data_IF_833092756245
#
_entry.id   IF_833092756245
#
_cell.length_a   1.000
_cell.length_b   1.000
_cell.length_c   1.000
_cell.angle_alpha   90.00
_cell.angle_beta   90.00
_cell.angle_gamma   90.00
#
_symmetry.space_group_name_H-M   'P 1'
#
loop_
_entity.id
_entity.type
_entity.pdbx_description
1 polymer ?
#
# COMPACT_ATOMS: atom_id res chain seq x y z
N UNK A 1 -6.81 -21.25 -22.65
CA UNK A 1 -7.93 -20.64 -22.35
C UNK A 1 -7.58 -19.83 -21.04
N UNK A 2 -7.39 -19.16 -20.59
CA UNK A 2 -6.94 -18.14 -19.33
C UNK A 2 -7.99 -19.29 -18.48
N UNK A 3 -7.39 -19.47 -17.05
CA UNK A 3 -7.65 -20.03 -16.29
C UNK A 3 -8.22 -19.03 -15.46
N UNK A 4 -10.03 -19.13 -15.00
CA UNK A 4 -10.52 -17.61 -14.63
C UNK A 4 -9.93 -17.24 -13.55
N UNK A 5 -8.93 -16.08 -12.95
CA UNK A 5 -8.45 -15.57 -12.14
C UNK A 5 -9.42 -15.82 -11.17
N UNK A 6 -9.59 -16.49 -9.91
CA UNK A 6 -10.14 -16.45 -8.46
C UNK A 6 -10.13 -15.21 -7.82
N UNK A 7 -11.02 -14.49 -7.85
CA UNK A 7 -10.56 -12.77 -7.23
C UNK A 7 -9.87 -13.10 -5.98
N UNK A 8 -10.18 -14.06 -4.90
CA UNK A 8 -9.71 -14.37 -3.64
C UNK A 8 -8.30 -14.78 -3.69
N UNK A 9 -7.47 -15.29 -4.84
CA UNK A 9 -6.06 -15.82 -4.89
C UNK A 9 -5.24 -14.44 -4.82
N UNK A 10 -4.24 -15.00 -3.65
CA UNK A 10 -3.52 -13.61 -3.53
C UNK A 10 -1.80 -13.90 -4.46
N UNK A 11 -1.62 -12.55 -5.39
CA UNK A 11 -0.98 -12.61 -6.38
C UNK A 11 0.37 -11.76 -5.63
N UNK A 12 1.82 -12.67 -5.46
CA UNK A 12 2.62 -12.04 -4.71
C UNK A 12 3.50 -11.90 -5.36
N UNK A 13 4.29 -11.00 -5.54
CA UNK A 13 5.37 -10.46 -5.47
C UNK A 13 6.87 -10.48 -4.79
N UNK A 14 8.02 -11.40 -5.36
CA UNK A 14 9.46 -11.13 -4.01
C UNK A 14 10.39 -10.87 -4.99
N UNK A 15 10.84 -9.29 -4.47
CA UNK A 15 11.43 -8.26 -4.46
C UNK A 15 12.46 -8.31 -3.67
N UNK A 16 14.01 -7.77 -3.96
CA UNK A 16 15.11 -7.32 -3.34
C UNK A 16 16.31 -7.42 -4.08
N UNK A 17 17.25 -6.79 -3.55
CA UNK A 17 18.46 -7.08 -4.76
C UNK A 17 19.14 -7.75 -4.75
N UNK A 18 20.15 -8.50 -5.45
CA UNK A 18 20.90 -9.65 -5.69
C UNK A 18 21.72 -10.29 -3.92
N UNK A 19 21.68 -11.45 -3.89
CA UNK A 19 22.57 -11.77 -2.77
C UNK A 19 21.68 -12.01 -1.68
N UNK A 20 20.20 -11.26 -1.01
CA UNK A 20 19.62 -11.53 -0.30
C UNK A 20 18.53 -12.53 0.08
N UNK A 21 19.13 -13.74 -1.09
CA UNK A 21 18.70 -14.96 -0.99
C UNK A 21 16.90 -15.50 -1.40
N UNK A 22 16.56 -14.27 -2.22
CA UNK A 22 15.22 -14.72 -2.72
C UNK A 22 14.86 -16.16 -3.16
N UNK A 23 15.50 -16.82 -3.81
CA UNK A 23 15.36 -17.90 -4.26
C UNK A 23 15.43 -19.09 -3.08
N UNK A 24 16.37 -18.66 -2.05
CA UNK A 24 16.04 -19.74 -0.74
C UNK A 24 15.13 -19.68 0.21
N UNK A 25 14.33 -18.37 0.01
CA UNK A 25 13.23 -18.22 0.87
C UNK A 25 12.29 -18.59 0.15
N UNK A 26 11.97 -18.14 -1.35
CA UNK A 26 10.90 -19.15 -2.20
C UNK A 26 10.90 -20.51 -2.00
N UNK A 27 12.08 -21.43 -2.25
CA UNK A 27 12.30 -22.72 -2.20
C UNK A 27 11.79 -23.16 -0.92
N UNK A 28 12.07 -22.33 0.03
CA UNK A 28 11.48 -22.92 1.69
C UNK A 28 10.29 -22.64 1.52
N UNK A 29 9.23 -21.42 1.13
CA UNK A 29 8.02 -21.05 1.10
C UNK A 29 7.27 -22.66 0.39
N UNK A 30 7.83 -22.83 -0.82
CA UNK A 30 7.42 -23.57 -1.60
C UNK A 30 7.48 -25.27 -1.02
N UNK A 31 8.66 -25.39 -0.29
CA UNK A 31 8.85 -26.71 0.38
C UNK A 31 8.27 -26.92 1.89
N UNK A 32 7.11 -26.20 2.35
CA UNK A 32 6.48 -26.29 3.47
C UNK A 32 5.98 -27.75 3.20
N UNK A 33 5.43 -28.17 4.52
CA UNK A 33 4.31 -29.49 4.17
C UNK A 33 3.24 -28.74 4.21
N UNK A 34 2.43 -27.59 4.53
CA UNK A 34 1.25 -27.14 3.90
C UNK A 34 1.09 -26.45 2.87
N UNK A 35 2.14 -26.56 2.15
CA UNK A 35 2.07 -25.93 0.55
C UNK A 35 1.66 -26.91 -0.30
N UNK A 36 0.99 -26.90 -0.82
CA UNK A 36 0.30 -27.99 -2.48
C UNK A 36 0.71 -26.48 -3.85
N UNK A 37 2.06 -27.28 -4.55
CA UNK A 37 2.16 -26.63 -5.44
C UNK A 37 1.50 -27.42 -6.91
N UNK A 38 0.47 -26.38 -7.10
CA UNK A 38 0.26 -27.28 -9.07
C UNK A 38 1.40 -27.09 -10.03
N UNK A 39 1.39 -28.00 -10.73
CA UNK A 39 2.24 -28.06 -11.79
C UNK A 39 1.71 -27.55 -13.13
N UNK A 40 1.45 -26.43 -13.32
CA UNK A 40 0.50 -25.43 -14.39
C UNK A 40 1.89 -24.81 -14.58
N UNK A 41 2.38 -24.86 -16.20
CA UNK A 41 2.93 -24.89 -16.94
C UNK A 41 2.12 -22.70 -17.74
N UNK A 42 1.63 -21.95 -17.15
CA UNK A 42 1.54 -20.71 -17.67
C UNK A 42 3.19 -20.43 -18.26
N UNK A 43 3.53 -20.62 -19.21
CA UNK A 43 4.64 -19.66 -19.50
C UNK A 43 4.16 -19.14 -20.41
N UNK A 44 3.75 -17.54 -19.74
CA UNK A 44 3.87 -16.25 -20.62
C UNK A 44 5.45 -16.21 -20.84
N UNK A 45 6.20 -15.84 -21.99
CA UNK A 45 7.62 -15.84 -22.14
C UNK A 45 8.60 -15.00 -21.31
N UNK A 46 7.71 -14.22 -20.47
CA UNK A 46 8.49 -12.86 -19.42
C UNK A 46 8.42 -13.25 -18.37
N UNK A 47 7.53 -14.27 -17.58
CA UNK A 47 7.34 -13.99 -15.94
C UNK A 47 6.80 -15.39 -15.41
N UNK A 48 7.53 -16.06 -14.61
CA UNK A 48 7.18 -17.52 -14.26
C UNK A 48 6.42 -17.40 -12.93
N UNK A 49 5.27 -17.49 -13.37
CA UNK A 49 4.33 -17.60 -12.19
C UNK A 49 4.15 -19.05 -11.31
N UNK A 50 4.26 -19.07 -10.18
CA UNK A 50 3.68 -20.54 -9.20
C UNK A 50 2.43 -20.18 -8.65
N UNK A 51 1.76 -21.12 -8.92
CA UNK A 51 0.66 -21.49 -8.22
C UNK A 51 0.06 -22.21 -7.28
N UNK A 52 0.47 -21.92 -6.04
CA UNK A 52 0.35 -22.71 -4.68
C UNK A 52 -0.99 -22.51 -3.83
N UNK A 53 -1.51 -23.87 -3.13
CA UNK A 53 -2.36 -23.55 -2.16
C UNK A 53 -1.61 -23.79 -0.62
N UNK A 54 -2.17 -22.75 0.53
CA UNK A 54 -1.48 -23.12 1.44
C UNK A 54 -2.57 -23.18 3.11
N UNK A 55 -2.42 -24.29 3.47
CA UNK A 55 -3.26 -24.61 4.88
C UNK A 55 -2.49 -23.38 6.01
N UNK A 56 -3.64 -22.81 6.50
CA UNK A 56 -3.29 -21.92 7.81
C UNK A 56 -2.89 -22.54 8.91
N UNK A 57 -2.48 -22.45 9.76
CA UNK A 57 -1.52 -23.40 11.10
C UNK A 57 -2.61 -23.22 12.22
N UNK A 58 -3.49 -22.22 11.95
CA UNK A 58 -5.09 -22.05 12.71
C UNK A 58 -5.96 -23.05 12.21
N UNK A 59 -5.80 -24.07 11.10
CA UNK A 59 -6.87 -24.89 10.77
C UNK A 59 -7.97 -24.00 10.32
N UNK A 60 -7.82 -22.85 9.83
CA UNK A 60 -8.65 -21.81 8.77
C UNK A 60 -8.94 -22.77 7.27
N UNK A 61 -9.34 -21.78 6.00
CA UNK A 61 -9.57 -22.75 4.75
C UNK A 61 -8.17 -22.59 4.00
N UNK A 62 -8.14 -23.32 3.40
CA UNK A 62 -7.14 -23.13 2.84
C UNK A 62 -7.26 -22.05 1.30
N UNK A 63 -5.98 -21.21 1.42
CA UNK A 63 -6.03 -20.06 0.54
C UNK A 63 -4.92 -19.84 -0.92
N UNK A 64 -5.13 -19.87 -1.91
CA UNK A 64 -4.68 -19.71 -2.97
C UNK A 64 -3.58 -18.76 -3.29
N UNK A 65 -2.45 -18.87 -3.54
CA UNK A 65 -1.24 -17.85 -4.19
C UNK A 65 -0.97 -18.31 -5.32
N UNK A 66 -0.28 -17.00 -5.73
CA UNK A 66 0.53 -17.20 -6.67
C UNK A 66 1.73 -16.23 -6.80
N UNK A 67 3.33 -17.27 -6.83
CA UNK A 67 4.21 -16.52 -6.70
C UNK A 67 4.29 -15.69 -7.97
N UNK A 68 5.24 -14.41 -7.88
CA UNK A 68 5.38 -13.96 -9.39
C UNK A 68 6.81 -13.37 -9.11
N UNK A 69 7.26 -13.95 -10.61
CA UNK A 69 9.20 -13.45 -10.78
C UNK A 69 9.99 -14.54 -9.97
N UNK A 70 9.73 -15.55 -10.25
CA UNK A 70 10.53 -16.83 -9.59
C UNK A 70 11.32 -17.47 -10.26
N UNK A 71 12.07 -16.76 -11.81
CA UNK A 71 13.09 -16.94 -12.65
C UNK A 71 14.00 -17.75 -12.34
N UNK A 72 14.62 -17.39 -11.26
CA UNK A 72 15.77 -17.97 -10.52
C UNK A 72 15.28 -19.80 -9.77
N UNK A 73 14.13 -20.21 -10.09
CA UNK A 73 13.73 -21.40 -9.44
C UNK A 73 13.81 -22.44 -10.02
N UNK A 74 13.39 -22.68 -11.28
CA UNK A 74 13.26 -24.07 -12.12
C UNK A 74 14.20 -24.64 -12.66
N UNK A 75 15.43 -24.15 -12.42
CA UNK A 75 16.73 -24.74 -12.53
C UNK A 75 16.96 -25.42 -11.85
N UNK A 76 16.75 -26.14 -11.16
CA UNK A 76 17.53 -27.20 -10.29
C UNK A 76 18.03 -28.32 -11.50
N UNK A 77 19.35 -27.76 -11.95
CA UNK A 77 20.19 -28.85 -12.79
C UNK A 77 20.99 -27.65 -13.28
N UNK A 78 22.59 -28.08 -12.67
CA UNK A 78 23.88 -27.08 -12.85
C UNK A 78 23.94 -25.80 -12.67
N UNK A 79 24.52 -25.61 -11.42
CA UNK A 79 24.31 -24.35 -10.84
C UNK A 79 26.12 -23.84 -11.77
N UNK A 80 25.72 -22.71 -12.53
CA UNK A 80 26.36 -21.61 -12.89
C UNK A 80 25.82 -20.62 -11.94
N UNK A 81 26.57 -19.88 -11.17
CA UNK A 81 26.82 -18.67 -10.94
C UNK A 81 26.34 -17.69 -11.87
N UNK A 82 25.13 -17.26 -12.21
CA UNK A 82 24.47 -16.59 -13.28
C UNK A 82 24.55 -15.54 -12.70
N UNK A 83 25.09 -14.34 -12.42
CA UNK A 83 25.45 -12.65 -11.94
C UNK A 83 23.88 -12.73 -12.16
N UNK A 84 23.05 -12.54 -10.90
CA UNK A 84 20.97 -11.97 -11.17
C UNK A 84 21.76 -10.54 -11.67
N UNK A 85 21.68 -10.35 -13.02
CA UNK A 85 21.60 -8.96 -13.34
C UNK A 85 19.93 -8.60 -12.81
N UNK A 86 19.72 -7.57 -11.81
CA UNK A 86 18.85 -7.17 -11.18
C UNK A 86 18.02 -6.35 -12.62
N UNK A 87 16.93 -7.00 -12.96
CA UNK A 87 16.29 -6.52 -14.33
C UNK A 87 15.09 -5.43 -13.68
N UNK A 88 15.43 -4.00 -13.31
CA UNK A 88 14.63 -2.96 -12.97
C UNK A 88 13.00 -3.37 -13.76
N UNK A 89 13.48 -3.62 -15.21
CA UNK A 89 12.22 -3.92 -16.01
C UNK A 89 11.33 -4.73 -15.23
N UNK A 90 12.27 -6.29 -15.18
CA UNK A 90 11.41 -7.15 -14.14
C UNK A 90 10.81 -7.34 -13.08
N UNK A 91 11.34 -6.78 -12.45
CA UNK A 91 10.59 -5.89 -10.84
C UNK A 91 9.43 -4.84 -11.41
N UNK A 92 9.41 -4.11 -11.73
CA UNK A 92 8.41 -3.21 -12.43
C UNK A 92 7.51 -3.97 -12.84
N UNK A 93 7.78 -5.09 -13.84
CA UNK A 93 6.47 -6.78 -14.51
C UNK A 93 5.67 -6.94 -13.38
N UNK A 94 6.94 -7.33 -12.06
CA UNK A 94 6.84 -8.23 -11.42
C UNK A 94 5.36 -7.41 -10.13
N UNK A 95 5.53 -6.20 -10.22
CA UNK A 95 4.79 -5.41 -9.23
C UNK A 95 3.98 -5.26 -9.67
N UNK A 96 3.88 -5.01 -10.90
CA UNK A 96 2.44 -4.55 -12.02
C UNK A 96 1.45 -5.77 -11.74
N UNK A 97 1.94 -6.93 -11.81
CA UNK A 97 1.53 -8.16 -12.14
C UNK A 97 0.72 -8.72 -10.54
N UNK A 98 1.55 -8.23 -9.62
CA UNK A 98 1.26 -8.86 -7.93
C UNK A 98 0.16 -8.14 -7.57
N UNK A 99 -0.71 -8.09 -6.10
CA UNK A 99 -1.40 -7.51 -5.18
C UNK A 99 -0.75 -7.15 -4.48
N UNK A 100 0.21 -8.24 -3.62
CA UNK A 100 1.03 -7.83 -2.56
C UNK A 100 2.69 -7.83 -2.88
N UNK A 101 3.35 -7.39 -2.97
CA UNK A 101 4.53 -7.06 -2.86
C UNK A 101 5.52 -7.30 -1.68
N UNK A 102 6.02 -8.08 -1.43
CA UNK A 102 7.28 -8.86 -0.57
C UNK A 102 8.68 -8.24 -1.15
N UNK A 103 9.23 -7.66 -0.22
CA UNK A 103 10.76 -6.81 -0.23
C UNK A 103 11.83 -7.61 0.82
N UNK A 104 12.63 -8.19 0.30
CA UNK A 104 13.64 -8.54 1.22
C UNK A 104 14.93 -8.53 0.72
N UNK A 105 15.04 -7.87 2.30
CA UNK A 105 16.55 -7.06 2.68
C UNK A 105 17.38 -8.12 3.55
N UNK A 106 18.52 -7.80 3.62
CA UNK A 106 19.61 -8.72 3.91
C UNK A 106 19.95 -7.92 5.37
N UNK A 107 19.70 -8.61 6.33
CA UNK A 107 20.07 -8.14 7.77
C UNK A 107 21.63 -7.54 8.08
N UNK A 108 22.61 -8.11 7.73
CA UNK A 108 23.84 -8.04 7.34
C UNK A 108 24.65 -6.93 6.96
N UNK A 109 23.58 -6.21 5.90
CA UNK A 109 23.83 -5.08 5.12
C UNK A 109 23.02 -3.75 5.68
N UNK A 110 21.69 -4.09 6.64
CA UNK A 110 21.01 -3.50 6.73
C UNK A 110 20.23 -2.94 5.66
N UNK A 111 19.64 -1.73 5.95
CA UNK A 111 18.52 -1.11 4.79
C UNK A 111 19.33 0.04 3.93
N UNK A 112 19.74 -0.67 2.75
CA UNK A 112 20.30 0.27 1.58
C UNK A 112 19.69 1.49 1.08
N UNK A 113 20.78 2.21 0.05
CA UNK A 113 19.89 3.27 -0.68
C UNK A 113 18.96 2.44 -1.60
N UNK A 114 19.43 1.26 -2.35
CA UNK A 114 19.08 0.42 -3.59
C UNK A 114 17.70 -0.13 -3.13
N UNK A 115 17.85 -0.57 -1.49
CA UNK A 115 15.97 -1.28 -1.13
C UNK A 115 15.46 0.25 -1.15
N UNK A 116 15.47 1.28 -0.47
CA UNK A 116 14.74 2.81 -0.48
C UNK A 116 14.12 2.68 -1.90
N UNK A 117 15.26 2.50 -2.73
CA UNK A 117 14.58 3.25 -4.45
C UNK A 117 13.41 1.87 -4.71
N UNK A 118 14.07 0.65 -4.55
CA UNK A 118 12.86 -0.20 -5.04
C UNK A 118 11.86 -0.08 -4.15
N UNK A 119 11.44 0.36 -2.66
CA UNK A 119 10.54 0.25 -1.76
C UNK A 119 9.61 1.43 -2.65
N UNK A 120 10.45 2.84 -2.59
CA UNK A 120 9.86 3.64 -3.39
C UNK A 120 8.81 3.72 -4.47
N UNK A 121 10.00 2.89 -4.82
CA UNK A 121 8.70 2.20 -6.58
C UNK A 121 7.20 1.82 -6.16
N UNK A 122 7.59 0.82 -5.47
CA UNK A 122 6.24 -0.02 -4.92
C UNK A 122 5.08 0.57 -4.20
N UNK A 123 5.70 1.66 -3.57
CA UNK A 123 4.82 3.09 -3.06
C UNK A 123 4.27 3.45 -3.93
N UNK A 124 4.90 3.88 -4.85
CA UNK A 124 4.03 4.94 -5.94
C UNK A 124 3.12 4.09 -6.88
N UNK A 125 3.47 2.55 -7.05
CA UNK A 125 2.26 2.41 -7.97
C UNK A 125 0.97 1.84 -6.49
N UNK A 126 1.41 2.09 -5.69
CA UNK A 126 0.31 1.58 -4.58
C UNK A 126 -0.06 0.38 -4.04
N UNK A 127 0.89 -0.47 -4.27
CA UNK A 127 0.48 -2.69 -3.79
C UNK A 127 0.93 -2.34 -2.70
N UNK A 128 0.13 -3.43 -1.90
CA UNK A 128 0.63 -3.61 -0.37
C UNK A 128 1.81 -4.29 -0.35
N UNK A 129 2.57 -4.08 0.46
CA UNK A 129 4.49 -4.10 1.07
C UNK A 129 4.34 -4.81 2.29
N UNK A 130 5.05 -5.61 2.27
CA UNK A 130 5.59 -6.40 3.40
C UNK A 130 7.01 -6.78 3.36
N UNK A 131 7.79 -6.17 4.24
CA UNK A 131 9.57 -5.99 3.88
C UNK A 131 9.62 -7.37 5.03
N UNK A 132 10.46 -8.26 4.70
CA UNK A 132 10.91 -9.21 5.34
C UNK A 132 12.53 -9.11 5.35
N UNK A 133 13.16 -9.08 6.54
CA UNK A 133 14.59 -8.91 6.69
C UNK A 133 14.73 -10.03 6.98
N UNK A 134 15.58 -10.66 6.04
CA UNK A 134 16.02 -12.12 5.94
C UNK A 134 18.04 -11.96 6.71
N UNK A 135 18.52 -13.69 6.87
CA UNK A 135 19.67 -13.95 7.04
C UNK A 135 19.26 -13.11 8.62
N UNK A 136 18.99 -13.13 9.56
CA UNK A 136 18.23 -12.45 11.26
C UNK A 136 18.91 -13.26 11.58
N UNK A 137 19.17 -14.42 11.46
CA UNK A 137 20.27 -15.45 12.51
C UNK A 137 21.60 -15.48 12.55
N UNK A 138 22.02 -15.63 13.62
CA UNK A 138 23.86 -15.83 13.33
C UNK A 138 24.34 -14.26 13.69
N UNK A 139 23.41 -13.28 13.62
CA UNK A 139 23.93 -11.96 14.02
C UNK A 139 24.14 -11.11 15.41
N UNK A 140 25.21 -10.58 15.66
CA UNK A 140 25.20 -10.18 17.07
C UNK A 140 24.04 -9.20 18.00
N UNK A 141 23.94 -9.07 19.15
CA UNK A 141 22.73 -8.64 19.67
C UNK A 141 23.07 -7.24 19.19
N UNK A 142 23.97 -6.27 19.22
CA UNK A 142 24.18 -4.89 19.00
C UNK A 142 24.18 -4.89 17.31
N UNK A 143 24.22 -5.28 16.39
CA UNK A 143 24.16 -5.64 14.76
C UNK A 143 22.77 -5.55 14.99
N UNK A 144 21.88 -6.59 15.16
CA UNK A 144 20.33 -6.57 15.58
C UNK A 144 19.74 -4.98 15.89
N UNK A 145 20.23 -4.28 17.03
CA UNK A 145 19.31 -3.39 17.08
C UNK A 145 20.29 -2.07 16.50
N UNK A 146 21.40 -2.22 15.73
CA UNK A 146 21.65 -1.22 14.81
C UNK A 146 20.41 -1.27 13.70
N UNK A 147 20.24 -2.95 13.16
CA UNK A 147 19.43 -2.86 12.06
C UNK A 147 17.79 -2.43 12.43
N UNK A 148 17.47 -2.60 13.27
CA UNK A 148 15.70 -1.82 14.21
C UNK A 148 16.23 -0.59 13.92
N UNK A 149 17.51 0.01 14.22
CA UNK A 149 17.33 1.61 14.34
C UNK A 149 17.17 1.96 13.11
N UNK A 150 17.97 1.75 11.75
CA UNK A 150 18.05 1.34 10.92
C UNK A 150 16.91 1.48 9.93
N UNK A 151 16.20 0.60 10.03
CA UNK A 151 14.75 0.08 9.50
C UNK A 151 14.05 1.58 10.01
N UNK A 152 13.36 1.66 11.34
CA UNK A 152 12.76 2.63 12.19
C UNK A 152 13.45 4.27 11.50
N UNK A 153 14.21 4.41 11.39
CA UNK A 153 14.70 6.02 10.54
C UNK A 153 14.51 6.08 9.22
N UNK A 154 14.58 5.12 8.87
CA UNK A 154 14.60 5.21 7.36
C UNK A 154 13.33 5.10 7.06
N UNK A 155 12.23 3.91 7.04
CA UNK A 155 11.06 3.76 7.11
C UNK A 155 10.05 4.65 7.63
N UNK A 156 10.46 5.91 8.16
CA UNK A 156 9.61 7.19 8.66
C UNK A 156 8.76 7.64 8.01
N UNK A 157 8.53 7.23 6.57
CA UNK A 157 7.81 7.76 5.48
C UNK A 157 6.41 6.75 5.37
N UNK A 158 6.60 5.30 5.75
CA UNK A 158 5.69 4.47 5.75
C UNK A 158 5.65 3.22 7.09
N UNK A 159 4.76 4.02 7.93
CA UNK A 159 5.42 3.71 9.39
C UNK A 159 4.09 2.51 9.28
N UNK A 160 3.12 2.63 8.29
CA UNK A 160 1.94 1.61 8.22
C UNK A 160 3.09 -0.28 7.42
N UNK A 161 4.20 0.34 7.10
CA UNK A 161 4.75 -1.09 6.45
C UNK A 161 5.41 -1.79 7.57
N UNK A 162 4.48 -3.34 7.96
CA UNK A 162 5.60 -4.49 8.68
C UNK A 162 6.73 -5.13 8.47
N UNK A 163 8.07 -4.67 8.98
CA UNK A 163 8.56 -5.24 9.04
C UNK A 163 8.91 -6.96 9.39
N UNK A 164 9.40 -7.98 8.64
CA UNK A 164 9.67 -9.48 9.67
C UNK A 164 10.65 -10.02 9.21
N UNK A 165 11.06 -10.20 10.94
CA UNK A 165 12.58 -10.90 10.52
C UNK A 165 12.62 -12.39 10.48
N UNK A 166 13.19 -12.66 9.31
CA UNK A 166 13.51 -13.74 9.26
C UNK A 166 14.94 -14.81 8.62
N UNK A 167 14.53 -16.14 8.83
CA UNK A 167 16.05 -16.99 8.23
C UNK A 167 15.55 -17.95 7.20
N UNK A 168 15.81 -17.06 5.87
CA UNK A 168 15.10 -18.23 4.70
C UNK A 168 16.27 -19.47 4.74
N UNK A 169 17.01 -19.65 4.88
CA UNK A 169 18.27 -20.51 5.31
C UNK A 169 17.85 -21.74 6.48
N UNK A 170 17.27 -21.53 7.62
CA UNK A 170 16.88 -22.42 8.81
C UNK A 170 15.07 -22.05 8.72
N UNK A 171 14.47 -21.58 8.13
CA UNK A 171 12.93 -21.95 8.00
C UNK A 171 12.04 -20.74 9.70
N UNK A 172 13.16 -19.51 9.83
CA UNK A 172 12.92 -19.62 10.87
C UNK A 172 12.17 -18.19 10.64
N UNK A 173 10.55 -17.78 11.37
CA UNK A 173 9.78 -17.06 10.69
C UNK A 173 9.21 -17.02 9.29
N UNK A 174 9.43 -17.42 8.64
CA UNK A 174 9.03 -17.77 7.08
C UNK A 174 7.73 -18.09 7.09
N UNK A 175 7.12 -18.70 8.11
CA UNK A 175 5.40 -19.46 7.91
C UNK A 175 5.07 -18.08 8.70
N UNK A 176 5.18 -17.37 9.21
CA UNK A 176 4.56 -16.09 9.43
C UNK A 176 4.30 -15.20 8.78
N UNK A 177 5.38 -14.87 7.91
CA UNK A 177 5.08 -13.77 6.17
C UNK A 177 3.25 -14.16 5.89
N UNK A 178 3.02 -15.02 5.99
CA UNK A 178 1.53 -14.82 5.13
C UNK A 178 0.75 -14.28 5.76
N UNK A 179 0.75 -14.50 7.42
CA UNK A 179 0.04 -13.53 8.13
C UNK A 179 0.47 -12.02 7.60
N UNK A 180 1.13 -11.74 7.48
CA UNK A 180 1.54 -10.12 6.91
C UNK A 180 0.79 -10.12 5.81
N UNK A 181 1.43 -10.99 4.75
CA UNK A 181 0.72 -10.65 3.25
C UNK A 181 -1.29 -11.03 3.42
N UNK A 182 -1.38 -11.66 4.06
CA UNK A 182 -3.07 -12.08 4.34
C UNK A 182 -3.51 -10.48 4.57
N UNK A 183 -3.19 -10.31 6.07
CA UNK A 183 -3.61 -8.86 6.52
C UNK A 183 -3.11 -7.24 5.52
N UNK A 184 -1.93 -7.66 5.10
CA UNK A 184 -1.63 -6.54 3.39
C UNK A 184 -2.76 -6.66 2.77
N UNK A 185 -2.91 -7.83 2.22
CA UNK A 185 -3.75 -7.93 1.10
C UNK A 185 -5.53 -7.28 1.40
N UNK A 186 -5.97 -8.14 2.76
CA UNK A 186 -7.40 -7.65 3.09
C UNK A 186 -7.56 -6.06 3.52
N UNK A 187 -6.38 -5.65 4.33
CA UNK A 187 -6.30 -3.59 3.82
C UNK A 187 -6.21 -3.07 2.65
N UNK A 188 -5.58 -4.20 1.50
CA UNK A 188 -5.62 -3.22 -0.07
C UNK A 188 -7.12 -3.65 -0.69
N UNK A 189 -7.68 -4.49 -0.12
CA UNK A 189 -9.24 -4.78 -0.59
C UNK A 189 -10.49 -4.76 0.23
N UNK A 190 -10.09 -3.93 1.00
CA UNK A 190 -10.83 -3.53 2.40
C UNK A 190 -12.30 -3.28 1.74
N UNK A 191 -13.56 -3.73 1.94
CA UNK A 191 -14.60 -3.78 1.62
C UNK A 191 -15.14 -2.48 3.04
N UNK A 192 -16.54 -1.75 2.67
CA UNK A 192 -16.96 -0.67 3.66
C UNK A 192 -17.74 -0.08 3.06
N UNK A 193 -19.45 -0.16 3.13
CA UNK A 193 -19.82 0.94 3.14
C UNK A 193 -20.20 2.27 3.30
N UNK A 194 -20.60 2.83 2.63
CA UNK A 194 -20.40 4.79 1.97
C UNK A 194 -21.04 4.96 3.50
N UNK A 195 -22.03 4.48 4.28
CA UNK A 195 -22.63 5.20 4.69
C UNK A 195 -21.72 5.26 6.72
N UNK A 196 -20.48 4.21 6.53
CA UNK A 196 -19.41 3.40 7.78
C UNK A 196 -18.72 4.69 7.35
N UNK A 197 -18.31 4.97 6.22
CA UNK A 197 -16.87 5.51 5.66
C UNK A 197 -17.36 7.34 5.98
N UNK A 198 -18.20 8.04 5.56
CA UNK A 198 -19.06 8.96 6.02
C UNK A 198 -19.33 9.20 7.31
N UNK A 199 -19.90 8.43 7.79
CA UNK A 199 -19.56 8.41 9.62
C UNK A 199 -18.15 9.47 10.12
N UNK A 200 -17.18 8.39 9.97
CA UNK A 200 -15.88 8.37 10.27
C UNK A 200 -15.10 9.37 9.36
N UNK A 201 -15.39 9.99 8.19
CA UNK A 201 -15.42 11.56 8.11
C UNK A 201 -16.02 12.58 8.87
N UNK A 202 -17.38 12.31 8.81
CA UNK A 202 -17.73 13.40 9.95
C UNK A 202 -16.65 13.59 11.43
N UNK A 203 -16.27 12.31 11.82
CA UNK A 203 -16.41 12.28 13.14
C UNK A 203 -14.80 12.97 13.49
N UNK A 204 -14.00 12.42 11.90
CA UNK A 204 -12.83 13.18 11.79
C UNK A 204 -12.82 14.81 11.67
N UNK A 205 -13.93 15.13 11.15
CA UNK A 205 -13.79 16.47 10.48
C UNK A 205 -14.85 17.41 12.10
N UNK A 206 -14.94 16.45 12.85
CA UNK A 206 -15.59 17.40 14.04
C UNK A 206 -14.69 17.39 14.74
N UNK A 207 -13.83 16.49 15.29
CA UNK A 207 -12.64 16.35 16.28
C UNK A 207 -11.83 17.35 15.79
N UNK A 208 -11.42 17.35 14.11
CA UNK A 208 -10.69 18.13 13.94
C UNK A 208 -10.97 19.13 12.43
N UNK A 209 -11.71 20.19 12.45
CA UNK A 209 -12.19 20.90 11.43
C UNK A 209 -10.82 21.38 10.10
N UNK A 210 -11.43 21.27 8.97
CA UNK A 210 -10.52 21.56 8.19
C UNK A 210 -10.17 23.26 8.31
N UNK A 211 -8.81 23.84 7.67
CA UNK A 211 -8.71 25.35 7.99
C UNK A 211 -9.29 26.10 7.02
N UNK A 212 -9.01 27.21 7.36
CA UNK A 212 -10.02 28.22 6.82
C UNK A 212 -8.98 28.54 5.45
N UNK A 213 -9.38 28.34 3.83
CA UNK A 213 -8.33 29.70 3.37
C UNK A 213 -9.40 31.06 2.79
N UNK A 214 -8.80 31.41 3.20
CA UNK A 214 -9.32 32.84 3.87
C UNK A 214 -10.75 32.99 4.02
N UNK A 215 -11.37 33.83 3.51
CA UNK A 215 -12.89 33.54 4.50
C UNK A 215 -14.06 32.41 4.41
N UNK A 216 -13.42 31.43 4.01
CA UNK A 216 -14.13 30.28 3.52
C UNK A 216 -13.45 28.97 4.16
N UNK A 217 -13.84 27.83 4.57
CA UNK A 217 -14.05 26.45 4.83
C UNK A 217 -13.95 25.86 3.82
N UNK A 218 -13.36 24.69 3.80
CA UNK A 218 -13.83 23.16 2.77
C UNK A 218 -15.15 22.72 3.57
N UNK A 219 -16.36 22.40 2.88
CA UNK A 219 -16.82 21.23 3.97
C UNK A 219 -17.23 19.88 2.85
N UNK A 220 -16.36 18.68 3.39
CA UNK A 220 -16.93 17.83 2.89
C UNK A 220 -17.52 17.06 3.61
N UNK A 221 -18.63 16.39 3.02
CA UNK A 221 -19.98 15.80 2.75
C UNK A 221 -19.91 14.71 3.06
N UNK A 222 -19.30 13.59 1.96
CA UNK A 222 -19.48 11.88 2.35
C UNK A 222 -18.34 11.45 1.61
N UNK A 223 -17.91 10.14 1.71
CA UNK A 223 -17.25 9.22 1.25
C UNK A 223 -17.61 8.22 1.30
N UNK A 224 -16.85 7.61 0.11
CA UNK A 224 -16.96 6.00 -0.27
C UNK A 224 -15.96 5.52 -0.86
N UNK A 225 -15.58 3.88 -0.96
CA UNK A 225 -14.63 3.75 -1.33
C UNK A 225 -14.56 3.58 -2.99
N UNK A 226 -13.78 4.25 -3.59
CA UNK A 226 -13.38 4.78 -5.24
C UNK A 226 -12.44 3.14 -6.30
N UNK A 227 -11.80 2.57 -5.43
CA UNK A 227 -10.76 1.42 -5.76
C UNK A 227 -10.40 0.61 -4.38
N UNK A 228 -9.67 -0.53 -4.81
CA UNK A 228 -8.91 -1.39 -4.26
C UNK A 228 -7.55 -1.61 -4.79
N UNK A 229 -7.10 -1.59 -3.93
CA UNK A 229 -5.07 -1.91 -4.30
C UNK A 229 -4.28 -0.75 -4.59
N UNK A 230 -4.70 0.42 -4.26
CA UNK A 230 -4.54 0.74 -3.06
C UNK A 230 -6.19 1.07 -2.44
N UNK A 231 -6.86 0.94 -1.44
CA UNK A 231 -7.82 1.57 -0.89
C UNK A 231 -8.00 2.83 -1.43
N UNK A 232 -8.95 3.39 -2.20
CA UNK A 232 -8.91 4.78 -2.37
C UNK A 232 -10.39 5.71 -1.74
N UNK A 233 -10.11 6.07 -1.12
CA UNK A 233 -11.61 6.66 -0.24
C UNK A 233 -11.87 8.30 -0.98
N UNK A 234 -12.64 8.33 -1.48
CA UNK A 234 -13.33 9.15 -2.31
C UNK A 234 -14.29 10.82 -1.49
N UNK A 235 -14.04 11.71 -1.31
CA UNK A 235 -14.37 12.47 -0.26
C UNK A 235 -15.11 13.84 -1.17
N UNK A 236 -16.05 13.53 -0.95
CA UNK A 236 -17.12 14.80 -1.77
C UNK A 236 -17.01 15.58 -0.61
N UNK A 237 -17.00 17.22 -1.07
CA UNK A 237 -17.40 18.16 -0.62
C UNK A 237 -17.67 19.67 -1.57
N UNK A 238 -17.37 20.16 -0.59
CA UNK A 238 -17.33 22.22 -1.63
C UNK A 238 -16.18 22.15 -1.28
N UNK A 239 -15.09 23.07 -2.31
CA UNK A 239 -13.78 23.63 -2.42
C UNK A 239 -12.43 22.64 -1.69
N UNK A 240 -12.98 20.85 -1.74
CA UNK A 240 -12.61 20.13 -1.79
C UNK A 240 -10.57 20.83 -1.96
N UNK A 241 -10.38 21.73 -2.92
CA UNK A 241 -9.32 21.72 -3.94
C UNK A 241 -8.78 22.81 -3.13
N UNK A 242 -9.11 23.76 -2.07
CA UNK A 242 -8.28 24.57 -0.98
C UNK A 242 -7.88 23.58 0.09
N UNK A 243 -8.02 22.30 0.26
CA UNK A 243 -6.96 21.65 1.48
C UNK A 243 -5.92 21.59 1.25
N UNK A 244 -5.30 22.08 2.40
CA UNK A 244 -3.80 21.56 2.35
C UNK A 244 -3.31 20.61 2.38
N UNK A 245 -2.16 20.48 1.79
CA UNK A 245 -1.81 18.79 1.65
C UNK A 245 -1.16 18.40 2.76
N UNK A 246 -0.97 19.53 4.49
CA UNK A 246 -1.15 18.63 5.51
C UNK A 246 -2.57 18.08 6.36
N UNK A 247 -3.63 18.63 5.75
CA UNK A 247 -4.42 18.51 6.23
C UNK A 247 -5.23 16.71 5.58
N UNK A 248 -4.35 16.77 3.93
CA UNK A 248 -4.64 15.74 3.31
C UNK A 248 -4.12 14.27 3.93
N UNK A 249 -2.80 14.57 4.47
CA UNK A 249 -2.27 13.64 5.08
C UNK A 249 -3.05 12.93 6.48
N UNK A 250 -3.31 14.35 7.08
CA UNK A 250 -3.99 14.25 8.64
C UNK A 250 -5.48 13.03 7.89
N UNK A 251 -6.12 13.40 7.28
CA UNK A 251 -6.98 12.70 6.67
C UNK A 251 -7.13 11.11 6.24
N UNK A 252 -5.56 11.17 5.62
CA UNK A 252 -5.29 9.52 5.25
C UNK A 252 -4.69 8.87 6.75
N UNK A 253 -4.20 9.47 7.60
CA UNK A 253 -3.82 8.74 8.74
C UNK A 253 -5.18 8.46 9.56
N UNK A 254 -6.22 9.43 9.42
CA UNK A 254 -7.06 8.97 10.54
C UNK A 254 -7.72 8.00 10.01
N UNK A 255 -8.40 8.17 8.74
CA UNK A 255 -8.49 6.79 7.98
C UNK A 255 -7.89 5.24 7.94
N UNK A 256 -6.73 5.41 8.22
CA UNK A 256 -5.71 4.16 8.26
C UNK A 256 -6.10 3.75 9.67
N UNK A 257 -5.97 4.80 10.61
CA UNK A 257 -6.39 4.26 12.12
C UNK A 257 -7.77 3.69 12.21
N UNK A 258 -8.35 4.12 11.48
CA UNK A 258 -10.03 3.57 11.95
C UNK A 258 -10.32 2.53 10.99
N UNK A 259 -9.38 2.56 9.86
CA UNK A 259 -9.73 1.05 8.64
C UNK A 259 -8.83 0.08 9.34
N UNK A 260 -8.08 0.12 10.45
CA UNK A 260 -6.89 -0.62 10.62
C UNK A 260 -5.67 -1.00 9.50
N UNK A 261 -5.73 -0.07 8.52
CA UNK A 261 -5.31 -1.18 7.02
C UNK A 261 -3.39 -0.68 7.55
N UNK A 262 -3.22 -2.02 7.62
CA UNK A 262 -1.31 -2.31 7.19
C UNK A 262 -1.06 -3.15 6.67
N UNK A 263 0.02 -2.88 6.35
CA UNK A 263 0.67 -3.59 4.72
C UNK A 263 0.42 -2.50 3.39
N UNK A 264 -0.24 -1.83 3.20
CA UNK A 264 -1.20 -1.14 2.23
C UNK A 264 -0.94 0.08 2.10
N UNK A 265 -0.82 1.14 1.34
CA UNK A 265 -1.21 2.53 1.53
C UNK A 265 -2.42 2.76 1.02
N UNK A 266 -2.85 3.88 1.05
CA UNK A 266 -4.26 4.21 1.20
C UNK A 266 -4.21 6.08 0.37
N UNK A 267 -5.15 5.88 -0.42
CA UNK A 267 -5.35 7.15 -1.64
C UNK A 267 -6.91 7.83 -0.90
N UNK A 268 -6.27 9.36 -1.16
CA UNK A 268 -7.70 10.12 -0.75
C UNK A 268 -7.59 10.86 -2.43
N UNK A 269 -9.32 10.65 -2.82
CA UNK A 269 -9.63 11.35 -3.83
C UNK A 269 -10.02 12.51 -3.35
N UNK A 270 -10.18 14.05 -4.02
CA UNK A 270 -11.44 14.87 -3.29
C UNK A 270 -11.82 15.09 -4.74
N UNK A 271 -13.56 15.31 -4.52
CA UNK A 271 -14.08 15.57 -5.25
C UNK A 271 -15.14 16.90 -5.30
N UNK A 272 -14.43 17.95 -5.14
CA UNK A 272 -15.66 19.44 -6.08
C UNK A 272 -16.44 18.83 -6.30
N UNK A 273 -17.87 19.43 -5.55
CA UNK A 273 -19.28 19.22 -6.59
C UNK A 273 -19.34 20.69 -7.38
N UNK A 274 -19.64 20.29 -8.90
CA UNK A 274 -20.15 21.49 -9.41
C UNK A 274 -20.82 22.51 -8.34
N UNK A 275 -20.21 23.81 -8.65
CA UNK A 275 -21.10 24.74 -8.21
C UNK A 275 -22.08 25.39 -9.21
N UNK A 276 -23.57 25.09 -8.97
CA UNK A 276 -24.59 25.64 -10.24
C UNK A 276 -24.28 27.04 -10.35
N UNK A 277 -23.55 27.90 -9.23
CA UNK A 277 -23.89 29.17 -8.79
C UNK A 277 -22.22 29.53 -9.20
N UNK A 278 -21.11 29.31 -9.77
CA UNK A 278 -20.49 29.26 -10.40
C UNK A 278 -19.93 30.55 -11.82
N UNK A 279 -19.64 31.59 -11.18
CA UNK A 279 -20.27 32.38 -12.40
C UNK A 279 -21.11 33.39 -12.62
N UNK A 280 -22.13 32.81 -11.65
CA UNK A 280 -23.62 33.68 -11.82
C UNK A 280 -23.30 35.06 -10.38
N UNK A 281 -23.03 36.06 -11.15
CA UNK A 281 -22.70 37.63 -10.34
C UNK A 281 -24.08 37.36 -9.39
N UNK A 282 -24.21 37.40 -8.49
CA UNK A 282 -25.04 37.56 -7.45
C UNK A 282 -26.16 38.90 -7.57
N UNK A 283 -27.36 38.56 -8.18
CA UNK A 283 -28.10 40.31 -8.60
C UNK A 283 -28.58 40.39 -7.31
N UNK A 284 -28.16 42.09 -6.89
CA UNK A 284 -28.32 42.18 -5.88
C UNK A 284 -29.90 42.95 -6.21
N UNK A 285 -30.66 42.74 -4.61
CA UNK A 285 -31.98 42.75 -4.94
C UNK A 285 -32.44 44.79 -4.46
N UNK A 286 -33.03 45.54 -4.97
CA UNK A 286 -33.41 46.76 -4.74
C UNK A 286 -32.89 47.35 -3.64
N UNK A 287 -33.19 46.72 -2.57
CA UNK A 287 -33.15 46.43 -1.04
C UNK A 287 -31.37 46.74 -0.60
N UNK A 288 -31.10 45.77 -1.16
CA UNK A 288 -29.60 45.85 -0.70
C UNK A 288 -28.61 46.89 -1.89
N UNK A 289 -29.15 47.27 -3.08
CA UNK A 289 -28.36 48.22 -3.90
C UNK A 289 -28.55 49.76 -2.84
N UNK A 290 -30.36 50.09 -2.65
CA UNK A 290 -30.13 51.06 -1.60
C UNK A 290 -29.39 50.89 -0.59
N UNK A 291 -29.03 49.92 0.39
CA UNK A 291 -28.26 49.69 1.17
C UNK A 291 -26.70 49.82 1.00
N UNK A 292 -26.43 49.40 -0.11
CA UNK A 292 -24.89 49.71 -0.59
C UNK A 292 -24.73 51.53 -0.72
N UNK A 293 -25.85 51.96 -1.46
CA UNK A 293 -25.62 53.11 -2.09
C UNK A 293 -25.58 54.25 -0.37
N UNK A 294 -26.59 53.64 0.83
CA UNK A 294 -26.55 54.36 2.12
C UNK A 294 -25.04 54.33 2.43
N UNK A 295 -24.14 53.26 2.73
CA UNK A 295 -23.14 52.76 3.22
C UNK A 295 -21.92 53.56 2.29
N UNK A 296 -21.96 53.57 1.06
CA UNK A 296 -20.80 54.80 0.33
C UNK A 296 -20.65 56.26 0.50
N UNK A 297 -22.42 56.54 0.31
CA UNK A 297 -22.62 57.91 1.50
C UNK A 297 -21.80 58.50 2.29
N UNK A 298 -21.73 57.36 3.43
CA UNK A 298 -21.04 57.50 4.66
C UNK A 298 -19.50 57.50 4.55
N UNK A 299 -18.70 56.73 3.83
CA UNK A 299 -17.64 56.67 3.42
C UNK A 299 -17.09 57.81 2.83
N UNK A 300 -17.67 58.15 1.75
CA UNK A 300 -17.53 59.40 1.31
C UNK A 300 -17.21 61.01 2.20
N UNK A 301 -17.64 60.78 3.15
CA UNK A 301 -17.34 62.09 4.02
C UNK A 301 -16.40 61.64 5.11
#
# INVERSE_FOLDING_TARGET
EAVPEDPDTVRVAVLGRPNVDKSTLINRILGEERVIVYDHAGTTRDSIEVPFTRQPKDGGDPRDYVLIDTAGIRRRGKVHEAVEKFSVIKALQAVDAAQVVMVVIDARDGITDQDLHLLGYVLETGRALVIAVNKWDGLEADHRQWVKRELERRLHFAPWVKVHFISALHGTGVGDLFGFIERAWDSAFIKLGSNALTRMLQDITHSHPPPRAGRFRAKLRYAHLGGSNPPTVVIHGNRTESLPNSYQRYLENRFRELLKIEGSPIRLELKSGDNPYEGRKTQLTERQIKRKRRMMKHVKK
#
